data_IF_445409440519
#
_entry.id   IF_445409440519
#
_cell.length_a   1.000
_cell.length_b   1.000
_cell.length_c   1.000
_cell.angle_alpha   90.00
_cell.angle_beta   90.00
_cell.angle_gamma   90.00
#
_symmetry.space_group_name_H-M   'P 1'
#
loop_
_entity.id
_entity.type
_entity.pdbx_description
1 polymer ?
#
# COMPACT_ATOMS: atom_id res chain seq x y z
N UNK A 1 28.07 -11.93 -13.67
CA UNK A 1 27.15 -12.40 -14.64
C UNK A 1 26.09 -13.53 -13.40
N UNK A 2 24.87 -12.76 -13.29
CA UNK A 2 23.90 -12.85 -12.07
C UNK A 2 22.24 -12.73 -12.83
N UNK A 3 22.01 -12.61 -14.30
CA UNK A 3 21.24 -12.31 -14.50
C UNK A 3 20.74 -13.43 -15.30
N UNK A 4 19.73 -13.99 -14.11
CA UNK A 4 18.29 -15.32 -14.61
C UNK A 4 18.02 -15.87 -13.24
N UNK A 5 16.99 -15.33 -12.76
CA UNK A 5 15.48 -15.78 -11.73
C UNK A 5 15.04 -15.19 -11.71
N UNK A 6 14.09 -14.10 -12.48
CA UNK A 6 13.06 -13.39 -12.92
C UNK A 6 11.90 -14.83 -13.14
N UNK A 7 11.65 -15.37 -11.93
CA UNK A 7 10.34 -16.46 -11.94
C UNK A 7 8.96 -16.01 -12.93
N UNK A 8 8.99 -16.56 -14.15
CA UNK A 8 7.67 -16.36 -14.50
C UNK A 8 6.58 -15.75 -13.77
N UNK A 9 5.66 -14.96 -14.19
CA UNK A 9 4.76 -13.61 -13.06
C UNK A 9 3.93 -15.10 -13.32
N UNK A 10 2.88 -15.50 -11.76
CA UNK A 10 2.18 -15.89 -11.64
C UNK A 10 1.07 -16.17 -12.41
N UNK A 11 0.00 -17.01 -12.96
CA UNK A 11 -0.34 -17.01 -13.62
C UNK A 11 -1.89 -16.06 -13.97
N UNK A 12 -2.22 -15.60 -12.57
CA UNK A 12 -3.22 -14.52 -11.84
C UNK A 12 -2.61 -13.40 -12.31
N UNK A 13 -1.15 -13.09 -11.61
CA UNK A 13 -1.01 -11.95 -12.53
C UNK A 13 -0.72 -11.05 -14.05
N UNK A 14 -1.56 -12.01 -14.93
CA UNK A 14 -0.67 -11.95 -16.06
C UNK A 14 -2.07 -11.48 -16.76
N UNK A 15 -3.22 -11.43 -16.02
CA UNK A 15 -4.59 -11.08 -16.23
C UNK A 15 -4.67 -9.53 -16.46
N UNK A 16 -5.02 -9.17 -17.84
CA UNK A 16 -4.97 -7.63 -17.99
C UNK A 16 -3.24 -6.95 -18.66
N UNK A 17 -2.97 -8.15 -18.74
CA UNK A 17 -1.30 -7.48 -19.18
C UNK A 17 -0.71 -6.82 -17.43
N UNK A 18 -1.44 -6.65 -15.97
CA UNK A 18 -1.02 -6.47 -15.04
C UNK A 18 0.39 -6.60 -14.59
N UNK A 19 0.94 -7.85 -15.07
CA UNK A 19 2.33 -7.55 -14.61
C UNK A 19 3.38 -6.99 -15.40
N UNK A 20 3.15 -6.63 -16.64
CA UNK A 20 3.68 -5.74 -17.46
C UNK A 20 3.64 -4.21 -17.10
N UNK A 21 2.96 -4.00 -16.51
CA UNK A 21 2.38 -2.21 -16.26
C UNK A 21 2.86 -2.12 -14.38
N UNK A 22 3.35 -2.70 -13.71
CA UNK A 22 3.61 -3.26 -12.53
C UNK A 22 5.07 -2.83 -12.19
N UNK A 23 5.53 -1.92 -11.20
CA UNK A 23 6.59 -1.71 -10.88
C UNK A 23 7.60 -2.91 -10.15
N UNK A 24 6.39 -3.40 -9.42
CA UNK A 24 6.85 -4.59 -8.61
C UNK A 24 7.30 -5.74 -9.72
N UNK A 25 6.14 -6.15 -10.56
CA UNK A 25 6.40 -7.45 -11.90
C UNK A 25 6.97 -7.18 -12.70
N UNK A 26 7.17 -5.94 -13.34
CA UNK A 26 7.53 -5.52 -14.70
C UNK A 26 8.70 -6.23 -14.87
N UNK A 27 9.46 -6.82 -16.41
CA UNK A 27 10.45 -6.81 -16.44
C UNK A 27 11.66 -5.60 -16.73
N UNK A 28 12.61 -5.73 -15.67
CA UNK A 28 13.86 -4.48 -16.17
C UNK A 28 13.63 -4.02 -17.71
N UNK A 29 13.39 -2.85 -17.73
CA UNK A 29 13.16 -1.68 -19.17
C UNK A 29 13.32 -0.48 -18.52
N UNK A 30 12.80 0.11 -19.84
CA UNK A 30 12.79 1.24 -20.11
C UNK A 30 11.09 1.53 -18.92
N UNK A 31 10.21 1.34 -19.02
CA UNK A 31 9.02 1.20 -18.36
C UNK A 31 9.47 0.82 -16.91
N UNK A 32 10.06 0.36 -16.29
CA UNK A 32 10.32 -0.22 -15.26
C UNK A 32 11.05 0.94 -14.35
N UNK A 33 12.33 1.14 -15.59
CA UNK A 33 13.23 2.65 -14.66
C UNK A 33 12.34 3.81 -14.98
N UNK A 34 11.83 4.10 -15.61
CA UNK A 34 10.86 5.42 -15.38
C UNK A 34 9.72 5.15 -14.38
N UNK A 35 9.12 4.03 -14.23
CA UNK A 35 8.00 3.89 -12.80
C UNK A 35 8.72 4.07 -11.50
N UNK A 36 10.21 3.54 -11.68
CA UNK A 36 11.30 3.02 -10.39
C UNK A 36 11.61 5.10 -10.05
N UNK A 37 11.88 5.45 -11.12
CA UNK A 37 12.58 6.98 -11.07
C UNK A 37 11.11 7.68 -10.64
N UNK A 38 10.18 8.26 -11.27
CA UNK A 38 8.78 8.82 -10.76
C UNK A 38 8.52 8.29 -9.34
N UNK A 39 9.05 7.35 -8.89
CA UNK A 39 8.19 6.55 -7.37
C UNK A 39 9.30 7.24 -6.82
N UNK A 40 10.74 6.85 -6.68
CA UNK A 40 11.78 7.40 -5.20
C UNK A 40 12.13 8.91 -5.88
N UNK A 41 11.97 9.21 -6.87
CA UNK A 41 12.56 11.05 -6.92
C UNK A 41 11.60 11.85 -7.11
N UNK A 42 10.73 11.60 -7.80
CA UNK A 42 9.42 13.08 -7.40
C UNK A 42 8.11 12.26 -6.77
N UNK A 43 8.04 11.18 -5.79
CA UNK A 43 6.51 11.19 -5.06
C UNK A 43 7.33 10.84 -3.78
N UNK A 44 8.17 9.65 -3.28
CA UNK A 44 8.40 9.68 -2.26
C UNK A 44 9.83 9.46 -1.37
N UNK A 45 10.03 11.04 -2.04
CA UNK A 45 11.77 11.96 -1.81
C UNK A 45 10.88 12.65 -0.40
N UNK A 46 12.04 12.76 0.43
CA UNK A 46 12.00 13.55 2.08
C UNK A 46 11.65 14.77 1.99
N UNK A 47 11.74 15.74 0.65
CA UNK A 47 11.09 16.66 0.33
C UNK A 47 9.22 16.77 0.50
N UNK A 48 8.70 15.53 -0.06
CA UNK A 48 7.40 15.40 -0.79
C UNK A 48 7.16 14.97 1.03
N UNK A 49 7.81 13.57 1.25
CA UNK A 49 6.92 13.05 2.63
C UNK A 49 6.93 14.23 3.19
N UNK A 50 7.27 15.31 3.88
CA UNK A 50 7.61 16.22 4.51
C UNK A 50 6.57 17.13 4.52
N UNK A 51 6.46 17.69 2.86
CA UNK A 51 5.31 18.35 2.39
C UNK A 51 3.87 17.73 2.83
N UNK A 52 3.70 16.39 2.98
CA UNK A 52 2.81 15.62 3.04
C UNK A 52 2.70 15.15 4.69
N UNK A 53 3.13 15.49 5.43
CA UNK A 53 2.92 15.41 6.79
C UNK A 53 1.77 15.31 7.71
N UNK A 54 1.02 16.57 6.81
CA UNK A 54 -0.51 16.84 7.33
C UNK A 54 -1.18 15.58 6.69
N UNK A 55 -1.50 15.56 5.73
CA UNK A 55 -1.89 14.48 5.52
C UNK A 55 -2.20 13.08 6.32
N UNK A 56 -1.01 12.90 6.99
CA UNK A 56 -0.31 11.54 7.80
C UNK A 56 -1.14 11.62 9.43
N UNK A 57 -1.37 13.29 9.31
CA UNK A 57 -1.61 13.83 10.80
C UNK A 57 -2.96 13.45 10.88
N UNK A 58 -3.71 13.37 9.59
CA UNK A 58 -5.40 13.85 9.37
C UNK A 58 -5.51 12.11 9.39
N UNK A 59 -5.03 11.59 8.65
CA UNK A 59 -5.36 9.94 8.83
C UNK A 59 -5.50 9.24 9.55
N UNK A 60 -4.22 9.54 10.90
CA UNK A 60 -3.49 9.29 12.19
C UNK A 60 -4.85 9.71 13.06
N UNK A 61 -5.54 10.80 12.85
CA UNK A 61 -5.99 11.25 14.30
C UNK A 61 -7.58 10.46 13.44
N UNK A 62 -8.23 10.21 12.33
CA UNK A 62 -9.22 9.38 12.13
C UNK A 62 -9.39 8.14 12.76
N UNK A 63 -7.89 7.10 12.61
CA UNK A 63 -7.68 5.98 13.23
C UNK A 63 -8.03 6.23 14.73
N UNK A 64 -7.43 6.91 15.25
CA UNK A 64 -7.21 7.59 16.30
C UNK A 64 -9.48 7.47 17.11
N UNK A 65 -9.85 8.09 16.29
CA UNK A 65 -11.49 8.54 16.45
C UNK A 65 -12.24 6.88 15.89
N UNK A 66 -11.77 6.09 14.80
CA UNK A 66 -12.25 4.95 14.91
C UNK A 66 -11.88 4.01 16.09
N UNK A 67 -10.90 4.14 16.39
CA UNK A 67 -10.57 2.94 17.36
C UNK A 67 -11.29 3.19 18.96
N UNK A 68 -10.78 4.41 19.12
CA UNK A 68 -11.83 5.43 20.44
C UNK A 68 -13.60 4.77 19.82
N UNK A 69 -14.26 4.90 19.23
CA UNK A 69 -15.32 4.41 18.61
C UNK A 69 -15.79 2.86 18.53
N UNK A 70 -14.99 2.10 18.41
CA UNK A 70 -15.48 0.45 17.97
C UNK A 70 -14.42 0.18 19.76
N UNK A 71 -13.92 0.85 20.72
CA UNK A 71 -13.80 0.51 21.87
C UNK A 71 -15.11 0.80 22.69
N UNK A 72 -15.25 1.97 22.70
CA UNK A 72 -16.44 2.55 23.90
C UNK A 72 -17.74 1.68 23.43
N UNK A 73 -17.95 0.72 22.50
CA UNK A 73 -18.75 -0.58 21.93
C UNK A 73 -18.67 -1.97 22.80
N UNK A 74 -17.43 -1.61 22.75
CA UNK A 74 -17.10 -3.45 23.56
C UNK A 74 -17.37 -4.02 24.73
N UNK A 75 -17.74 -5.04 25.00
CA UNK A 75 -17.75 -5.92 26.42
C UNK A 75 -17.06 -5.76 26.72
N UNK A 76 -16.48 -6.29 27.90
CA UNK A 76 -15.56 -6.67 29.21
C UNK A 76 -15.18 -8.28 28.22
N UNK A 77 -14.17 -8.07 28.61
CA UNK A 77 -12.87 -9.22 27.64
C UNK A 77 -12.86 -9.12 26.18
N UNK A 78 -13.63 -8.48 25.11
CA UNK A 78 -13.57 -8.02 24.60
C UNK A 78 -12.11 -7.10 23.47
N UNK A 79 -11.67 -7.03 22.84
CA UNK A 79 -10.39 -6.13 22.22
C UNK A 79 -11.02 -5.79 20.79
N UNK A 80 -9.85 -4.77 20.37
CA UNK A 80 -9.86 -4.16 19.40
C UNK A 80 -8.71 -4.65 18.25
N UNK A 81 -9.17 -4.98 16.71
CA UNK A 81 -8.55 -5.29 16.38
C UNK A 81 -7.72 -4.37 15.82
N UNK A 82 -6.29 -3.88 15.95
CA UNK A 82 -6.07 -2.50 15.22
C UNK A 82 -5.84 -2.54 14.00
N UNK A 83 -4.89 -3.88 13.19
CA UNK A 83 -4.48 -4.02 12.57
C UNK A 83 -5.18 -3.53 10.98
N UNK A 84 -6.39 -3.72 11.38
CA UNK A 84 -7.76 -3.88 10.31
C UNK A 84 -7.98 -1.76 10.32
N UNK A 85 -7.73 -1.26 11.34
CA UNK A 85 -7.88 0.16 11.44
C UNK A 85 -6.71 0.67 10.49
N UNK A 86 -5.62 0.35 11.00
CA UNK A 86 -4.21 0.77 10.38
C UNK A 86 -4.40 0.57 8.70
N UNK A 87 -5.09 -0.54 8.26
CA UNK A 87 -5.05 -0.75 7.16
C UNK A 87 -6.17 0.56 6.52
N UNK A 88 -7.34 0.85 6.77
CA UNK A 88 -8.01 1.72 6.47
C UNK A 88 -7.76 3.13 6.36
N UNK A 89 -6.83 3.64 7.47
CA UNK A 89 -5.85 4.54 7.18
C UNK A 89 -5.24 4.89 6.53
N UNK A 90 -4.00 3.51 6.12
CA UNK A 90 -3.13 4.07 5.27
C UNK A 90 -3.99 3.87 4.09
N UNK A 91 -4.90 2.95 3.61
CA UNK A 91 -5.87 2.98 2.24
C UNK A 91 -6.33 4.34 1.94
N UNK A 92 -6.82 5.16 3.06
CA UNK A 92 -7.06 6.37 2.80
C UNK A 92 -6.31 7.84 2.22
N UNK A 93 -4.55 7.61 3.72
CA UNK A 93 -3.61 8.28 3.40
C UNK A 93 -3.00 8.06 1.91
N UNK A 94 -3.17 6.89 1.43
CA UNK A 94 -3.13 6.64 -0.41
C UNK A 94 -3.51 7.61 -1.48
N UNK A 95 -5.12 7.66 -0.96
CA UNK A 95 -6.25 8.13 -1.38
C UNK A 95 -5.89 9.58 -1.58
N UNK A 96 -5.27 10.00 -0.46
CA UNK A 96 -4.70 11.74 -0.42
C UNK A 96 -3.85 11.82 -1.69
N UNK A 97 -2.96 10.94 -1.09
CA UNK A 97 -1.37 11.09 -1.81
C UNK A 97 -1.98 10.93 -3.61
N UNK A 98 -1.95 9.82 -3.78
CA UNK A 98 -2.22 9.62 -5.24
C UNK A 98 -3.93 10.21 -6.01
N UNK A 99 -4.94 10.77 -5.20
CA UNK A 99 -6.17 10.85 -5.95
C UNK A 99 -6.63 12.25 -5.38
N UNK A 100 -6.60 12.56 -4.07
CA UNK A 100 -6.49 14.45 -3.34
C UNK A 100 -7.88 13.32 -3.16
N UNK A 101 -8.50 12.22 -2.02
CA UNK A 101 -9.47 11.73 -1.34
C UNK A 101 -9.55 11.06 -0.32
N UNK A 102 -10.33 10.81 0.28
CA UNK A 102 -10.45 9.95 1.12
C UNK A 102 -11.22 8.80 0.40
N UNK A 103 -10.93 7.53 0.20
CA UNK A 103 -11.71 6.54 -0.39
C UNK A 103 -12.07 5.78 0.67
N UNK A 104 -12.44 5.79 1.84
CA UNK A 104 -13.17 4.72 2.84
C UNK A 104 -13.44 5.37 4.27
N UNK A 105 -14.92 5.66 4.07
CA UNK A 105 -14.91 5.82 5.83
C UNK A 105 -15.64 4.33 6.23
N UNK A 106 -15.36 3.84 7.60
CA UNK A 106 -16.18 2.63 8.02
C UNK A 106 -17.69 3.35 7.84
N UNK A 107 -18.09 4.64 8.27
CA UNK A 107 -19.22 5.09 8.00
C UNK A 107 -20.06 5.60 6.93
N UNK A 108 -19.35 5.84 5.27
CA UNK A 108 -20.17 5.55 4.48
C UNK A 108 -19.82 4.67 3.65
N UNK A 109 -21.14 4.49 2.39
CA UNK A 109 -20.79 4.03 1.18
C UNK A 109 -19.98 4.65 0.15
N UNK A 110 -19.01 5.80 0.17
CA UNK A 110 -18.49 6.09 -1.00
C UNK A 110 -16.93 5.67 -0.91
N UNK A 111 -16.73 5.30 -1.80
CA UNK A 111 -15.25 4.88 -2.44
C UNK A 111 -15.59 3.17 -2.09
N UNK A 112 -16.32 2.73 -1.23
CA UNK A 112 -16.43 1.51 -0.59
C UNK A 112 -16.35 0.34 -1.58
N UNK A 113 -16.53 0.68 -2.92
CA UNK A 113 -16.75 -0.12 -4.43
C UNK A 113 -15.04 -0.63 -4.75
N UNK A 114 -14.53 0.42 -4.29
CA UNK A 114 -12.67 0.46 -4.78
C UNK A 114 -11.96 -0.01 -3.87
N UNK A 115 -12.54 -0.27 -2.42
CA UNK A 115 -11.94 -0.77 -1.67
C UNK A 115 -11.97 -2.00 -1.71
N UNK A 116 -13.59 -2.37 -1.88
CA UNK A 116 -13.60 -4.36 -1.89
C UNK A 116 -13.22 -4.68 -3.40
N UNK A 117 -12.87 -3.95 -4.28
CA UNK A 117 -12.24 -4.62 -5.45
C UNK A 117 -11.12 -4.88 -4.79
N UNK A 118 -10.25 -3.54 -4.35
CA UNK A 118 -8.53 -4.34 -3.85
C UNK A 118 -8.54 -4.84 -2.96
N UNK A 119 -9.77 -5.17 -1.84
CA UNK A 119 -9.05 -6.21 -1.16
C UNK A 119 -9.18 -7.59 -1.27
N UNK A 120 -10.45 -7.70 -2.50
CA UNK A 120 -10.02 -8.99 -3.07
C UNK A 120 -8.78 -9.51 -3.49
N UNK A 121 -8.46 -8.22 -4.28
CA UNK A 121 -6.93 -8.54 -4.94
C UNK A 121 -6.11 -8.96 -4.16
N UNK A 122 -5.80 -8.36 -3.05
CA UNK A 122 -5.26 -8.62 -1.96
C UNK A 122 -5.20 -9.83 -1.64
N UNK A 123 -6.57 -10.59 -1.07
CA UNK A 123 -6.69 -11.98 -0.91
C UNK A 123 -6.32 -12.81 -1.72
N UNK A 124 -7.13 -12.67 -3.20
CA UNK A 124 -6.36 -13.33 -4.55
C UNK A 124 -4.87 -13.66 -4.57
N UNK A 125 -4.14 -12.82 -4.28
CA UNK A 125 -2.47 -12.54 -4.44
C UNK A 125 -1.85 -13.09 -3.33
N UNK A 126 -2.66 -13.07 -2.77
CA UNK A 126 -1.89 -13.67 -1.29
C UNK A 126 -2.00 -15.60 -1.19
N UNK A 127 -2.84 -16.04 -1.77
CA UNK A 127 -3.24 -17.46 -2.02
C UNK A 127 -2.60 -17.95 -2.73
N UNK A 128 -1.91 -19.14 -2.58
CA UNK A 128 -1.16 -20.00 -3.32
C UNK A 128 -2.12 -20.82 -4.16
N UNK A 129 -1.21 -20.86 -5.15
CA UNK A 129 -2.11 -21.26 -6.72
C UNK A 129 -1.23 -22.62 -7.30
N UNK A 130 -2.36 -23.46 -7.48
CA UNK A 130 -2.19 -25.43 -7.34
C UNK A 130 -1.59 -25.09 -8.94
N UNK A 131 -2.18 -24.32 -9.97
CA UNK A 131 -1.85 -23.74 -11.16
C UNK A 131 -0.54 -23.76 -11.39
N UNK A 132 0.21 -22.81 -10.54
CA UNK A 132 1.18 -22.63 -10.76
C UNK A 132 2.58 -23.86 -10.47
N UNK A 133 2.09 -24.40 -9.48
CA UNK A 133 2.67 -25.80 -9.59
C UNK A 133 2.57 -26.93 -10.58
N UNK A 134 1.45 -27.03 -10.96
CA UNK A 134 1.00 -27.93 -11.77
C UNK A 134 1.00 -27.30 -12.91
N UNK A 135 1.46 -27.09 -14.10
CA UNK A 135 1.17 -26.28 -15.50
C UNK A 135 0.03 -26.89 -16.26
N UNK A 136 0.19 -28.10 -16.39
CA UNK A 136 -1.65 -28.70 -16.82
C UNK A 136 -2.80 -28.84 -16.43
N UNK A 137 -2.49 -27.71 -14.79
CA UNK A 137 -4.01 -27.34 -14.40
C UNK A 137 -4.46 -26.38 -14.85
N UNK A 138 -3.66 -25.47 -15.44
CA UNK A 138 -3.87 -24.42 -15.76
C UNK A 138 -5.09 -23.44 -16.45
N UNK A 139 -5.58 -24.70 -17.24
CA UNK A 139 -6.67 -24.40 -17.78
C UNK A 139 -7.83 -24.73 -17.39
N UNK A 140 -7.94 -25.18 -16.08
CA UNK A 140 -9.35 -25.93 -15.34
C UNK A 140 -9.36 -24.16 -14.28
N UNK A 141 -8.14 -23.79 -13.76
CA UNK A 141 -8.59 -22.65 -12.82
C UNK A 141 -8.93 -23.40 -11.40
N UNK A 142 -8.53 -24.79 -10.54
CA UNK A 142 -9.00 -25.53 -9.98
C UNK A 142 -9.78 -24.69 -8.83
N UNK A 143 -8.85 -23.71 -8.23
CA UNK A 143 -9.44 -22.72 -7.14
C UNK A 143 -10.09 -21.49 -7.84
N UNK A 144 -10.51 -20.74 -8.77
CA UNK A 144 -10.97 -20.36 -9.29
C UNK A 144 -10.13 -18.78 -9.52
N UNK A 145 -8.79 -18.99 -8.93
CA UNK A 145 -8.04 -17.55 -8.57
C UNK A 145 -7.70 -16.72 -9.59
N UNK A 146 -7.88 -17.33 -11.03
CA UNK A 146 -7.65 -16.33 -12.12
C UNK A 146 -8.95 -16.05 -12.68
N UNK A 147 -10.20 -15.97 -12.38
CA UNK A 147 -11.85 -16.02 -12.18
C UNK A 147 -11.61 -15.02 -11.90
N UNK A 148 -11.55 -14.80 -10.04
CA UNK A 148 -11.95 -14.32 -9.06
C UNK A 148 -10.66 -13.15 -9.58
N UNK A 149 -9.04 -13.13 -9.63
CA UNK A 149 -8.57 -11.79 -10.07
C UNK A 149 -8.92 -11.18 -11.27
N UNK A 150 -9.46 -11.63 -12.73
CA UNK A 150 -9.84 -11.14 -13.66
C UNK A 150 -11.21 -10.23 -13.33
N UNK A 151 -12.04 -10.98 -12.76
CA UNK A 151 -13.06 -10.04 -12.12
C UNK A 151 -12.96 -8.85 -11.19
N UNK A 152 -12.40 -8.89 -10.19
CA UNK A 152 -11.81 -7.93 -9.55
C UNK A 152 -10.68 -6.94 -9.95
N UNK A 153 -9.91 -7.57 -10.50
CA UNK A 153 -9.13 -6.56 -11.29
C UNK A 153 -9.33 -5.62 -12.56
N UNK A 154 -10.57 -6.68 -13.27
CA UNK A 154 -11.19 -5.55 -13.93
C UNK A 154 -11.99 -4.53 -13.79
N UNK A 155 -12.62 -4.81 -12.56
CA UNK A 155 -13.23 -3.82 -11.95
C UNK A 155 -12.22 -2.37 -10.80
N UNK A 156 -11.58 -2.92 -10.24
CA UNK A 156 -10.68 -1.97 -9.78
C UNK A 156 -10.27 -1.26 -11.18
N UNK A 157 -9.55 -1.80 -12.07
CA UNK A 157 -8.96 -0.80 -13.32
C UNK A 157 -10.05 -0.17 -13.46
N UNK A 158 -11.22 -0.70 -14.04
CA UNK A 158 -12.50 0.26 -14.49
C UNK A 158 -12.62 1.95 -13.32
N UNK A 159 -12.50 1.39 -12.22
CA UNK A 159 -12.51 2.59 -11.36
C UNK A 159 -11.33 3.75 -11.22
N UNK A 160 -10.67 3.01 -11.29
CA UNK A 160 -9.01 3.83 -11.12
C UNK A 160 -9.61 4.76 -12.66
N UNK A 161 -9.65 4.17 -13.99
CA UNK A 161 -9.94 4.93 -15.17
C UNK A 161 -10.71 5.66 -14.77
N UNK A 162 -11.89 5.60 -14.34
CA UNK A 162 -13.09 6.72 -13.80
C UNK A 162 -12.20 7.73 -13.64
N UNK A 163 -11.40 7.97 -12.05
CA UNK A 163 -10.55 9.08 -11.86
C UNK A 163 -9.87 9.54 -12.23
N UNK A 164 -8.45 8.82 -13.07
CA UNK A 164 -7.99 9.33 -14.26
C UNK A 164 -8.91 10.45 -15.31
N UNK A 165 -9.68 9.76 -16.03
CA UNK A 165 -10.29 10.53 -16.80
C UNK A 165 -11.44 11.84 -15.40
N UNK A 166 -11.79 12.03 -14.66
CA UNK A 166 -11.95 12.70 -13.90
C UNK A 166 -10.77 13.92 -13.90
N UNK A 167 -9.99 13.63 -13.64
CA UNK A 167 -8.98 14.50 -13.17
C UNK A 167 -8.25 15.12 -14.76
N UNK A 168 -8.57 14.08 -15.74
CA UNK A 168 -7.96 14.76 -17.21
C UNK A 168 -9.21 16.03 -17.62
N UNK A 169 -10.35 15.46 -17.37
CA UNK A 169 -11.43 16.45 -17.80
C UNK A 169 -11.17 17.69 -16.54
N UNK A 170 -11.14 17.69 -15.60
CA UNK A 170 -10.92 18.85 -14.94
C UNK A 170 -9.83 19.65 -15.14
N UNK A 171 -8.59 19.36 -15.54
CA UNK A 171 -7.73 20.19 -15.98
C UNK A 171 -8.18 20.82 -17.43
N UNK A 172 -8.95 20.34 -18.12
CA UNK A 172 -9.18 20.42 -19.52
C UNK A 172 -10.20 21.91 -19.65
N UNK A 173 -10.85 21.97 -18.32
CA UNK A 173 -11.58 23.11 -18.30
C UNK A 173 -10.98 24.22 -17.01
N UNK A 174 -9.81 24.26 -17.03
CA UNK A 174 -8.79 24.88 -15.93
C UNK A 174 -8.90 25.35 -14.89
N UNK A 175 -9.44 24.04 -14.33
CA UNK A 175 -9.34 23.90 -12.78
C UNK A 175 -7.38 23.36 -11.78
N UNK A 176 -7.48 24.14 -10.56
CA UNK A 176 -6.22 24.02 -10.38
C UNK A 176 -6.03 22.54 -10.03
N UNK A 177 -4.20 22.67 -10.23
CA UNK A 177 -3.57 21.32 -9.91
C UNK A 177 -3.76 21.13 -8.51
N UNK A 178 -4.04 19.84 -8.06
CA UNK A 178 -3.72 19.04 -6.88
C UNK A 178 -2.70 18.71 -6.06
N UNK A 179 -1.44 18.63 -7.12
CA UNK A 179 -0.41 18.65 -6.87
C UNK A 179 0.08 16.81 -6.45
N UNK A 180 -0.99 16.13 -6.51
CA UNK A 180 -0.98 14.57 -5.85
C UNK A 180 0.32 13.79 -7.02
N UNK A 181 0.07 12.51 -6.54
CA UNK A 181 1.12 11.95 -7.37
C UNK A 181 0.42 11.30 -9.33
N UNK A 182 -1.22 11.36 -9.18
CA UNK A 182 -1.44 11.98 -10.25
C UNK A 182 -1.25 12.53 -11.10
N UNK A 183 -1.28 13.80 -10.38
CA UNK A 183 -0.86 14.96 -11.11
C UNK A 183 0.62 15.04 -11.83
N UNK A 184 1.32 14.12 -11.04
CA UNK A 184 2.83 13.71 -11.41
C UNK A 184 3.18 12.99 -12.38
N UNK A 185 1.75 12.09 -12.43
CA UNK A 185 1.85 11.24 -13.96
C UNK A 185 1.76 11.64 -15.45
N UNK A 186 0.43 11.86 -14.93
CA UNK A 186 -0.04 12.97 -16.22
C UNK A 186 0.67 13.97 -16.74
N UNK A 187 1.35 14.44 -15.98
CA UNK A 187 2.65 15.46 -16.49
C UNK A 187 3.98 15.09 -16.54
N UNK A 188 4.32 13.77 -16.93
CA UNK A 188 5.53 12.58 -16.89
C UNK A 188 5.41 12.84 -18.64
N UNK A 189 6.62 13.70 -19.07
CA UNK A 189 6.79 13.66 -20.31
C UNK A 189 8.38 12.94 -20.83
N UNK A 190 8.12 12.05 -21.61
CA UNK A 190 9.64 11.11 -21.66
C UNK A 190 10.53 11.78 -22.20
N UNK A 191 11.99 11.43 -22.69
CA UNK A 191 13.24 11.93 -22.92
C UNK A 191 13.19 11.86 -24.62
N UNK A 192 12.20 11.42 -25.28
CA UNK A 192 12.51 11.20 -26.45
C UNK A 192 13.37 10.51 -27.21
N UNK A 193 14.14 8.97 -26.21
CA UNK A 193 15.14 8.87 -26.28
C UNK A 193 14.69 7.29 -26.70
N UNK A 194 14.81 6.85 -25.08
CA UNK A 194 14.16 5.50 -24.69
C UNK A 194 13.28 5.42 -23.87
N UNK A 195 12.60 6.71 -23.38
CA UNK A 195 11.39 6.97 -22.93
C UNK A 195 10.12 6.99 -23.51
N UNK A 196 8.77 6.34 -23.18
CA UNK A 196 7.59 6.74 -23.59
C UNK A 196 7.41 8.28 -23.63
N UNK A 197 6.29 8.77 -24.64
CA UNK A 197 6.24 10.43 -24.46
C UNK A 197 5.67 10.29 -23.29
N UNK A 198 4.58 9.57 -22.86
CA UNK A 198 3.93 9.31 -21.70
C UNK A 198 3.52 8.30 -20.95
N UNK A 199 2.64 8.05 -20.02
CA UNK A 199 2.62 7.14 -19.32
C UNK A 199 0.69 6.73 -20.19
N UNK A 200 0.86 5.46 -20.25
CA UNK A 200 -0.26 4.77 -21.05
C UNK A 200 -1.28 4.79 -19.83
N UNK A 201 -2.92 5.27 -19.94
CA UNK A 201 -4.07 5.36 -19.30
C UNK A 201 -3.87 3.81 -18.77
N UNK A 202 -3.73 2.54 -19.20
CA UNK A 202 -3.43 1.53 -18.71
C UNK A 202 -2.62 1.55 -17.87
N UNK A 203 -1.14 1.87 -17.90
CA UNK A 203 0.05 1.76 -17.41
C UNK A 203 -0.34 2.44 -15.84
N UNK A 204 -1.18 3.81 -16.09
CA UNK A 204 -1.35 4.51 -14.63
C UNK A 204 -2.72 3.95 -13.89
N UNK A 205 -3.27 3.52 -14.57
CA UNK A 205 -4.14 2.54 -14.03
C UNK A 205 -3.76 1.49 -12.96
N UNK A 206 -2.80 0.69 -13.39
CA UNK A 206 -1.93 -0.41 -12.72
C UNK A 206 -1.08 0.08 -11.58
N UNK A 207 -0.68 1.22 -11.95
CA UNK A 207 0.23 1.80 -11.02
C UNK A 207 -0.85 2.56 -9.71
N UNK A 208 -1.54 3.27 -9.88
CA UNK A 208 -2.88 3.24 -8.78
C UNK A 208 -3.14 2.43 -8.36
N UNK A 209 -3.09 1.30 -8.79
CA UNK A 209 -3.94 -0.44 -7.94
C UNK A 209 -2.50 -0.47 -6.95
N UNK A 210 -1.43 -0.58 -7.47
CA UNK A 210 -0.15 -1.29 -7.37
C UNK A 210 0.44 -0.49 -5.66
N UNK A 211 0.54 0.82 -5.95
CA UNK A 211 0.47 1.97 -4.70
C UNK A 211 -0.49 1.64 -3.66
N UNK A 212 -1.84 1.34 -3.26
CA UNK A 212 -2.90 1.01 -2.80
C UNK A 212 -2.30 -0.60 -2.56
N UNK A 213 -2.14 -1.60 -3.34
CA UNK A 213 -1.68 -2.68 -2.96
C UNK A 213 -0.30 -2.88 -1.79
N UNK A 214 0.58 -2.46 -2.68
CA UNK A 214 2.35 -2.36 -1.31
C UNK A 214 2.33 -1.54 -0.68
N UNK A 215 1.16 -0.47 -0.19
CA UNK A 215 1.27 0.42 1.06
C UNK A 215 0.38 0.02 1.86
N UNK A 216 -0.88 -0.42 2.02
CA UNK A 216 -1.60 -0.87 3.09
C UNK A 216 -1.69 -1.89 3.66
N UNK A 217 -1.43 -3.27 2.69
CA UNK A 217 -0.81 -4.88 3.73
C UNK A 217 0.05 -4.64 4.18
N UNK A 218 1.14 -3.80 3.62
CA UNK A 218 2.69 -4.20 3.97
C UNK A 218 2.27 -3.53 5.69
N UNK A 219 1.87 -1.73 5.77
CA UNK A 219 1.89 -1.36 6.85
C UNK A 219 1.11 -1.61 7.89
N UNK A 220 -0.27 -2.25 7.83
CA UNK A 220 -0.98 -3.01 8.66
C UNK A 220 -0.64 -4.32 9.31
N UNK A 221 0.03 -4.62 8.17
CA UNK A 221 0.80 -6.14 8.69
C UNK A 221 2.10 -6.04 10.10
N UNK A 222 2.77 -4.92 9.47
CA UNK A 222 4.04 -4.28 9.82
C UNK A 222 3.59 -3.94 11.50
N UNK A 223 2.49 -3.33 11.40
CA UNK A 223 1.96 -2.88 12.58
C UNK A 223 1.19 -3.71 13.52
N UNK A 224 0.54 -4.41 13.20
CA UNK A 224 0.08 -6.00 13.86
C UNK A 224 1.05 -7.14 14.33
N UNK A 225 2.28 -6.82 13.32
CA UNK A 225 3.42 -7.82 14.35
C UNK A 225 4.22 -7.03 15.24
N UNK A 226 4.44 -5.80 15.63
CA UNK A 226 5.48 -4.93 16.20
C UNK A 226 4.76 -5.09 17.32
N UNK A 227 3.04 -4.32 17.25
CA UNK A 227 1.61 -4.50 18.33
C UNK A 227 2.04 -5.89 19.56
N UNK A 228 1.85 -6.66 18.42
CA UNK A 228 1.80 -8.35 19.00
C UNK A 228 3.33 -8.37 19.69
N UNK A 229 4.35 -8.42 19.75
CA UNK A 229 5.34 -8.18 20.04
C UNK A 229 5.60 -7.36 21.18
N UNK A 230 5.27 -6.19 21.62
CA UNK A 230 5.37 -5.39 22.64
C UNK A 230 4.18 -5.87 23.37
N UNK A 231 3.35 -6.77 22.97
CA UNK A 231 2.32 -6.96 24.36
C UNK A 231 2.70 -8.64 24.56
N UNK A 232 3.31 -9.17 23.63
CA UNK A 232 4.18 -10.58 23.93
C UNK A 232 5.26 -10.38 24.89
N UNK A 233 5.94 -9.46 25.29
CA UNK A 233 7.09 -8.57 25.82
C UNK A 233 6.88 -8.03 26.57
N UNK A 234 6.32 -7.65 27.95
CA UNK A 234 6.06 -6.67 28.74
C UNK A 234 7.31 -5.91 28.76
N UNK A 235 8.69 -6.50 28.94
CA UNK A 235 10.05 -5.34 29.58
C UNK A 235 9.74 -4.74 28.22
N UNK A 236 9.80 -5.09 27.00
CA UNK A 236 10.47 -4.25 26.04
C UNK A 236 9.72 -3.12 25.72
N UNK A 237 8.31 -3.67 26.13
CA UNK A 237 7.22 -2.62 26.22
C UNK A 237 6.94 -1.24 27.43
N UNK A 238 7.69 -1.70 28.40
CA UNK A 238 8.04 -0.82 29.60
C UNK A 238 8.81 0.05 29.11
N UNK A 239 10.45 -0.27 28.51
CA UNK A 239 11.70 0.33 27.78
C UNK A 239 10.64 1.66 26.82
N UNK A 240 10.29 0.89 26.10
CA UNK A 240 9.67 1.58 24.51
C UNK A 240 8.67 2.91 25.69
N UNK A 241 7.18 2.54 26.41
CA UNK A 241 6.94 3.62 27.21
C UNK A 241 7.63 4.81 28.04
N UNK A 242 8.78 4.39 28.84
CA UNK A 242 9.67 5.02 29.58
C UNK A 242 10.00 6.20 28.55
N UNK A 243 10.96 5.69 27.07
CA UNK A 243 11.49 6.59 26.70
C UNK A 243 10.60 7.54 25.62
N UNK A 244 9.06 7.08 25.42
CA UNK A 244 8.40 7.97 24.95
C UNK A 244 7.76 8.80 26.38
N UNK A 245 8.07 8.83 27.19
CA UNK A 245 7.72 9.35 28.97
C UNK A 245 8.83 10.12 28.31
N UNK A 246 9.66 10.32 28.77
CA UNK A 246 11.38 11.20 28.95
C UNK A 246 11.11 11.95 27.73
N UNK A 247 10.84 11.77 26.21
CA UNK A 247 11.24 12.62 24.86
C UNK A 247 10.30 13.10 24.54
N UNK A 248 8.75 13.39 25.25
CA UNK A 248 7.52 13.84 24.65
C UNK A 248 6.88 14.22 25.85
N UNK A 249 7.12 13.30 26.64
CA UNK A 249 6.02 13.88 28.22
C UNK A 249 4.69 13.58 28.12
N UNK A 250 3.90 14.06 29.33
CA UNK A 250 2.81 13.22 29.26
C UNK A 250 1.86 13.51 28.77
N UNK A 251 1.89 15.05 28.27
CA UNK A 251 0.91 15.82 27.59
C UNK A 251 0.84 16.40 26.28
N UNK A 252 1.74 16.10 25.49
CA UNK A 252 1.98 16.39 24.37
C UNK A 252 2.04 15.23 23.22
N UNK A 253 1.12 15.77 22.06
CA UNK A 253 0.86 14.87 20.89
C UNK A 253 2.42 14.80 20.55
N UNK A 254 2.45 13.33 20.03
CA UNK A 254 3.69 12.81 18.63
C UNK A 254 3.13 13.64 17.89
N UNK A 255 4.85 14.22 17.63
CA UNK A 255 4.68 15.04 16.20
C UNK A 255 5.98 14.28 15.59
N UNK A 256 6.27 14.26 14.03
CA UNK A 256 6.97 13.06 13.18
C UNK A 256 8.06 13.81 13.22
N UNK A 257 8.56 14.73 13.80
CA UNK A 257 10.09 15.11 13.75
C UNK A 257 10.48 14.98 15.03
N UNK A 258 10.03 14.23 16.04
CA UNK A 258 10.75 13.71 17.29
C UNK A 258 10.97 12.35 17.36
N UNK A 259 10.43 11.60 16.21
CA UNK A 259 10.67 9.95 15.66
C UNK A 259 12.40 10.08 15.96
N UNK A 260 12.90 11.21 15.12
CA UNK A 260 14.84 11.06 15.47
C UNK A 260 15.10 10.46 16.89
N UNK A 261 14.21 10.96 17.92
CA UNK A 261 14.49 10.90 19.35
C UNK A 261 14.05 10.12 19.81
N UNK A 262 13.45 8.39 19.15
CA UNK A 262 13.05 7.52 19.83
C UNK A 262 13.57 6.28 19.16
N UNK A 263 15.12 6.31 19.22
CA UNK A 263 16.21 5.41 19.22
C UNK A 263 15.81 4.09 19.64
N UNK A 264 14.87 3.58 20.99
CA UNK A 264 15.04 2.92 21.09
C UNK A 264 13.04 1.64 20.33
N UNK A 265 12.30 3.27 20.05
CA UNK A 265 11.20 2.31 19.38
C UNK A 265 11.66 2.60 17.53
N UNK A 266 12.54 2.98 17.23
CA UNK A 266 13.19 2.73 15.77
C UNK A 266 14.08 1.24 15.73
N UNK A 267 14.47 1.13 16.81
CA UNK A 267 14.88 -0.02 17.32
C UNK A 267 14.26 -1.57 17.17
N UNK A 268 13.12 -1.42 17.62
CA UNK A 268 11.78 -2.28 17.67
C UNK A 268 11.14 -1.96 16.30
N UNK A 269 11.06 -1.10 15.66
CA UNK A 269 10.05 -1.60 13.99
C UNK A 269 11.73 -1.57 13.23
N UNK A 270 12.88 -1.52 13.29
CA UNK A 270 13.83 -2.28 12.43
C UNK A 270 13.99 -3.77 12.67
N UNK A 271 13.86 -4.15 13.83
CA UNK A 271 13.67 -5.50 14.34
C UNK A 271 13.18 -6.58 13.68
N UNK A 272 11.90 -5.98 14.10
CA UNK A 272 10.30 -6.63 13.46
C UNK A 272 10.46 -6.68 11.72
N UNK A 273 10.94 -5.53 11.09
CA UNK A 273 11.02 -5.82 9.49
C UNK A 273 12.16 -6.80 8.97
N UNK A 274 12.82 -6.91 9.43
CA UNK A 274 13.91 -8.06 9.75
C UNK A 274 13.69 -8.95 10.21
N UNK A 275 13.07 -9.21 11.03
CA UNK A 275 12.45 -10.66 11.43
C UNK A 275 11.52 -11.34 10.74
N UNK A 276 10.50 -10.71 10.06
CA UNK A 276 9.34 -10.81 9.28
C UNK A 276 10.15 -11.31 8.24
N UNK A 277 11.09 -10.44 7.06
CA UNK A 277 11.98 -10.64 5.99
C UNK A 277 13.02 -12.05 6.08
N UNK A 278 12.66 -12.45 7.74
CA UNK A 278 13.84 -13.95 7.69
C UNK A 278 12.81 -14.46 8.19
N UNK A 279 11.27 -14.57 8.89
CA UNK A 279 10.21 -15.91 8.45
C UNK A 279 9.60 -16.01 7.03
N UNK A 280 9.85 -15.02 5.95
CA UNK A 280 9.61 -15.01 4.86
C UNK A 280 10.52 -15.92 3.88
N UNK A 281 11.83 -16.43 4.21
CA UNK A 281 12.87 -16.72 4.01
C UNK A 281 12.61 -18.51 3.82
N UNK A 282 12.58 -18.26 5.59
CA UNK A 282 12.76 -19.93 6.22
C UNK A 282 11.20 -20.63 5.36
N UNK A 283 10.73 -19.99 5.48
CA UNK A 283 8.72 -20.61 4.72
C UNK A 283 9.70 -21.26 3.32
N UNK A 284 10.42 -20.83 2.90
CA UNK A 284 11.66 -21.64 1.41
C UNK A 284 11.89 -22.35 1.49
N UNK A 285 12.33 -22.89 2.47
CA UNK A 285 13.44 -24.37 2.65
C UNK A 285 12.82 -25.35 3.05
N UNK A 286 11.64 -25.62 3.43
CA UNK A 286 10.74 -26.82 3.19
C UNK A 286 9.46 -27.37 2.75
N UNK A 287 9.52 -27.71 1.67
CA UNK A 287 8.78 -28.10 0.36
C UNK A 287 9.18 -28.76 -0.70
#
# INVERSE_FOLDING_TARGET
MTSHLQTAPQMKCRVYDYHKGSLALAPYGSHWRVLRRLMTVDMVVNKRINETAFLRRKCFDNLQLWIEEEASKLKEGHGVHVARFVFLMTFNLLGNLMLSRDLVDPKSNEGLEFFKAMNGLMEWNGAANMADYFPWLRWLDPQGLKRKMKKDLGKAIQIASKFVKERMEARGVGREKTGDFLDLLLEFEGNGIDEPDKISEHDLNIFILEIFMAGSETTSSTTEWAMTELLCNPETLMKAKAELTQVIGPSREIEEREIDNLPYLQGIIKEKIASTSSISTTKKGYG
#
